data_IF_258052186328
#
_entry.id   IF_258052186328
#
_cell.length_a   1.000
_cell.length_b   1.000
_cell.length_c   1.000
_cell.angle_alpha   90.00
_cell.angle_beta   90.00
_cell.angle_gamma   90.00
#
_symmetry.space_group_name_H-M   'P 1'
#
loop_
_entity.id
_entity.type
_entity.pdbx_description
1 polymer ?
#
# COMPACT_ATOMS: atom_id res chain seq x y z
N UNK A 1 -9.00 24.41 -7.78
CA UNK A 1 -8.18 23.90 -8.39
C UNK A 1 -6.64 23.07 -7.19
N UNK A 2 -6.01 24.49 -7.58
CA UNK A 2 -5.07 23.89 -6.69
C UNK A 2 -5.05 23.38 -5.31
N UNK A 3 -6.23 23.61 -4.04
CA UNK A 3 -6.39 22.73 -3.04
C UNK A 3 -7.12 21.32 -3.44
N UNK A 4 -7.87 20.84 -4.68
CA UNK A 4 -8.07 19.52 -5.07
C UNK A 4 -6.79 18.73 -5.31
N UNK A 5 -6.03 19.26 -5.60
CA UNK A 5 -4.36 18.68 -6.55
C UNK A 5 -3.80 18.47 -5.05
N UNK A 6 -3.70 19.40 -4.18
CA UNK A 6 -2.73 18.78 -3.03
C UNK A 6 -3.66 17.97 -2.24
N UNK A 7 -4.69 17.62 -2.06
CA UNK A 7 -5.55 16.75 -1.53
C UNK A 7 -5.26 15.45 -1.85
N UNK A 8 -5.40 15.42 -3.56
CA UNK A 8 -4.75 14.25 -4.38
C UNK A 8 -3.23 13.69 -4.28
N UNK A 9 -2.56 15.01 -4.13
CA UNK A 9 -1.09 14.62 -4.13
C UNK A 9 -0.80 13.67 -2.04
N UNK A 10 -1.32 14.48 -1.32
CA UNK A 10 -1.82 13.84 0.15
C UNK A 10 -1.79 12.55 0.25
N UNK A 11 -3.11 12.30 -0.47
CA UNK A 11 -4.22 11.30 -0.35
C UNK A 11 -3.11 9.90 -1.04
N UNK A 12 -2.42 10.35 -2.28
CA UNK A 12 -1.23 9.22 -2.97
C UNK A 12 -0.05 8.99 -1.70
N UNK A 13 0.05 9.95 -1.27
CA UNK A 13 0.98 9.89 -0.28
C UNK A 13 0.91 8.87 1.18
N UNK A 14 -0.36 8.96 1.50
CA UNK A 14 -0.66 7.86 2.64
C UNK A 14 -0.72 6.56 1.71
N UNK A 15 -1.46 6.60 0.47
CA UNK A 15 -1.61 5.34 0.03
C UNK A 15 -0.35 4.80 -0.60
N UNK A 16 0.82 5.42 -0.80
CA UNK A 16 2.28 4.77 -1.37
C UNK A 16 2.64 4.57 0.36
N UNK A 17 2.43 4.90 1.14
CA UNK A 17 3.28 4.76 2.63
C UNK A 17 2.47 3.18 2.94
N UNK A 18 1.18 3.21 2.98
CA UNK A 18 0.18 2.41 3.32
C UNK A 18 0.87 1.34 2.55
N UNK A 19 0.76 0.96 1.75
CA UNK A 19 1.46 0.11 0.47
C UNK A 19 2.69 -0.67 1.05
N UNK A 20 3.82 0.50 1.36
CA UNK A 20 5.08 -0.21 1.71
C UNK A 20 5.12 -0.63 3.29
N UNK A 21 4.12 -0.38 4.11
CA UNK A 21 3.97 -0.92 5.49
C UNK A 21 3.12 -2.06 5.09
N UNK A 22 2.05 -1.94 4.46
CA UNK A 22 1.41 -3.45 4.24
C UNK A 22 2.44 -4.83 3.41
N UNK A 23 3.19 -4.68 2.61
CA UNK A 23 3.80 -5.25 1.93
C UNK A 23 5.22 -5.43 2.39
N UNK A 24 5.87 -4.62 3.50
CA UNK A 24 7.00 -5.03 4.55
C UNK A 24 6.25 -5.97 5.80
N UNK A 25 4.81 -5.70 6.50
CA UNK A 25 4.68 -6.72 7.59
C UNK A 25 3.97 -8.04 6.59
N UNK A 26 3.59 -7.98 5.75
CA UNK A 26 3.35 -9.04 4.57
C UNK A 26 4.85 -10.27 4.62
N UNK A 27 5.75 -9.41 3.44
CA UNK A 27 7.32 -9.93 3.82
C UNK A 27 7.59 -10.54 4.53
N UNK A 28 7.73 -9.76 5.92
CA UNK A 28 8.18 -10.44 7.29
C UNK A 28 7.46 -11.37 7.65
N UNK A 29 5.99 -11.48 7.53
CA UNK A 29 4.98 -12.36 8.15
C UNK A 29 5.45 -14.06 7.27
N UNK A 30 5.45 -13.95 6.02
CA UNK A 30 5.70 -15.14 5.19
C UNK A 30 7.19 -15.11 5.03
N UNK A 31 7.93 -14.60 5.28
CA UNK A 31 9.86 -14.81 5.17
C UNK A 31 10.26 -15.26 6.36
N UNK A 32 9.55 -14.60 7.06
CA UNK A 32 10.46 -14.99 9.08
C UNK A 32 9.67 -15.30 9.49
N UNK A 33 8.11 -15.34 9.51
CA UNK A 33 7.40 -15.60 10.84
C UNK A 33 6.91 -17.00 10.61
N UNK A 34 6.30 -17.52 9.26
CA UNK A 34 6.30 -18.52 8.81
C UNK A 34 7.32 -19.98 8.97
N UNK A 35 8.26 -19.42 8.10
CA UNK A 35 9.26 -20.43 8.50
C UNK A 35 10.40 -20.74 10.10
N UNK A 36 10.11 -19.27 10.78
CA UNK A 36 9.99 -19.89 12.65
C UNK A 36 9.25 -20.57 13.43
N UNK A 37 8.16 -20.95 12.75
CA UNK A 37 6.79 -21.41 12.94
C UNK A 37 6.95 -23.09 12.79
N UNK A 38 7.51 -23.13 11.79
CA UNK A 38 7.96 -24.41 11.20
C UNK A 38 9.42 -25.09 11.20
N UNK A 39 10.43 -24.40 11.57
CA UNK A 39 11.38 -24.71 11.86
C UNK A 39 12.16 -24.77 12.68
N UNK A 40 11.43 -23.71 14.09
CA UNK A 40 11.99 -23.72 15.22
C UNK A 40 11.16 -24.03 16.56
N UNK A 41 9.49 -24.47 15.99
CA UNK A 41 8.90 -24.39 16.60
C UNK A 41 8.03 -23.31 17.48
N UNK A 42 8.26 -22.48 17.06
CA UNK A 42 8.00 -20.86 18.05
C UNK A 42 6.69 -20.17 17.26
N UNK A 43 5.41 -20.57 17.47
CA UNK A 43 4.66 -19.50 16.99
C UNK A 43 4.38 -18.43 16.86
N UNK A 44 4.96 -17.71 18.46
CA UNK A 44 5.07 -16.58 19.06
C UNK A 44 4.69 -15.70 17.40
N UNK A 45 5.89 -15.65 16.60
CA UNK A 45 6.51 -14.41 15.21
C UNK A 45 4.54 -14.52 14.66
N UNK A 46 4.04 -15.64 14.30
CA UNK A 46 3.20 -15.50 13.71
C UNK A 46 1.73 -14.91 14.53
N UNK A 47 1.70 -15.00 15.50
CA UNK A 47 0.26 -14.11 16.25
C UNK A 47 1.35 -13.30 16.76
N UNK A 48 2.11 -12.36 16.42
CA UNK A 48 2.13 -11.34 16.82
C UNK A 48 2.33 -10.67 15.19
N UNK A 49 2.72 -11.24 14.50
CA UNK A 49 2.66 -10.66 12.88
C UNK A 49 1.38 -10.78 12.31
N UNK A 50 0.92 -11.47 12.32
CA UNK A 50 -0.47 -11.95 11.78
C UNK A 50 -1.61 -10.49 12.07
N UNK A 51 -2.22 -10.31 13.09
CA UNK A 51 -2.69 -8.90 13.74
C UNK A 51 -2.00 -7.88 13.13
N UNK A 52 -0.87 -7.63 12.94
CA UNK A 52 0.33 -6.44 12.72
C UNK A 52 0.13 -6.12 11.24
N UNK A 53 0.05 -7.17 10.46
CA UNK A 53 -0.15 -7.35 8.56
C UNK A 53 -1.81 -6.86 8.82
N UNK A 54 -3.10 -7.81 9.31
CA UNK A 54 -4.48 -7.28 9.26
C UNK A 54 -4.28 -5.70 9.46
N UNK A 55 -3.94 -5.34 10.30
CA UNK A 55 -4.42 -3.89 10.68
C UNK A 55 -3.32 -2.94 9.98
N UNK A 56 -2.30 -3.32 8.95
CA UNK A 56 -1.35 -2.88 7.55
C UNK A 56 -2.44 -3.03 6.67
N UNK A 57 -3.23 -3.94 6.35
CA UNK A 57 -3.56 -4.56 5.50
C UNK A 57 -5.49 -3.51 5.19
N UNK A 58 -5.74 -3.40 6.70
CA UNK A 58 -7.29 -2.73 7.00
C UNK A 58 -7.32 -1.46 6.27
N UNK A 59 -5.70 -1.04 6.72
CA UNK A 59 -5.17 0.46 6.60
C UNK A 59 -4.87 0.78 5.08
N UNK A 60 -4.73 0.27 4.66
CA UNK A 60 -4.42 0.11 3.05
C UNK A 60 -5.27 0.19 1.88
N UNK A 61 -6.71 -0.87 2.52
CA UNK A 61 -8.09 -0.80 2.43
C UNK A 61 -8.84 0.28 2.26
N UNK A 62 -8.22 0.89 3.52
CA UNK A 62 -9.03 1.89 3.75
C UNK A 62 -8.65 3.59 2.79
N UNK A 63 -7.32 3.70 2.48
CA UNK A 63 -6.71 4.56 2.17
C UNK A 63 -6.76 4.37 0.14
N UNK A 64 -7.15 2.86 -0.03
CA UNK A 64 -7.00 2.83 -1.21
C UNK A 64 -8.62 3.32 -1.58
N UNK A 65 -9.89 2.94 -0.91
CA UNK A 65 -11.12 3.70 -0.66
C UNK A 65 -11.53 4.89 -0.76
N UNK A 66 -10.65 5.62 -0.18
CA UNK A 66 -10.36 7.22 -0.40
C UNK A 66 -10.01 7.82 -1.28
N UNK A 67 -8.95 7.03 -2.02
CA UNK A 67 -8.53 7.28 -3.31
C UNK A 67 -9.51 7.07 -4.81
N UNK A 68 -10.65 5.96 -4.70
CA UNK A 68 -11.33 5.45 -5.43
C UNK A 68 -12.39 6.61 -5.46
N UNK A 69 -12.84 7.35 -4.18
CA UNK A 69 -13.90 8.06 -4.41
C UNK A 69 -13.10 9.57 -4.56
N UNK A 70 -11.88 9.92 -4.16
CA UNK A 70 -11.46 10.64 -5.13
C UNK A 70 -11.40 11.20 -6.28
N UNK A 71 -11.78 9.81 -7.21
CA UNK A 71 -11.70 10.04 -8.85
C UNK A 71 -10.66 9.94 -9.73
N UNK A 72 -9.38 10.25 -8.65
CA UNK A 72 -7.91 10.16 -9.55
C UNK A 72 -7.32 8.98 -9.97
N UNK A 73 -7.86 7.90 -10.31
CA UNK A 73 -7.69 6.62 -10.92
C UNK A 73 -8.50 6.02 -11.66
N UNK A 74 -8.35 5.10 -12.58
CA UNK A 74 -9.57 4.43 -13.19
C UNK A 74 -9.62 3.22 -12.39
N UNK A 75 -10.86 2.22 -12.37
CA UNK A 75 -11.32 1.63 -12.28
C UNK A 75 -10.14 0.17 -11.81
N UNK A 76 -9.68 0.15 -13.30
CA UNK A 76 -8.85 -0.69 -13.68
C UNK A 76 -7.42 -0.70 -13.06
N UNK A 77 -6.91 0.61 -12.65
CA UNK A 77 -6.03 1.01 -11.89
C UNK A 77 -5.79 0.63 -10.22
N UNK A 78 -7.29 0.40 -9.65
CA UNK A 78 -7.62 0.14 -8.23
C UNK A 78 -7.71 -1.20 -8.15
N UNK A 79 -8.60 -1.80 -9.08
CA UNK A 79 -8.61 -3.31 -8.96
C UNK A 79 -7.24 -3.61 -9.13
N UNK A 80 -5.97 -3.12 -9.80
CA UNK A 80 -4.34 -3.87 -9.67
C UNK A 80 -3.91 -3.11 -8.62
N UNK A 81 -3.98 -2.42 -7.97
CA UNK A 81 -3.91 -2.28 -6.86
C UNK A 81 -4.32 -2.95 -5.81
N UNK A 82 -5.43 -3.55 -5.44
CA UNK A 82 -6.35 -3.83 -4.77
C UNK A 82 -5.58 -5.33 -4.53
N UNK A 83 -5.33 -5.69 -6.00
CA UNK A 83 -5.00 -7.40 -6.25
C UNK A 83 -3.47 -7.15 -5.39
N UNK A 84 -2.63 -6.66 -6.12
CA UNK A 84 -1.08 -6.09 -5.38
C UNK A 84 -1.04 -6.47 -3.78
N UNK A 85 -2.50 -5.91 -3.21
CA UNK A 85 -1.71 -6.57 -1.48
C UNK A 85 -2.54 -7.92 -1.07
N UNK A 86 -2.81 -8.65 -2.33
CA UNK A 86 -2.43 -10.38 -1.44
C UNK A 86 -1.18 -11.02 -2.07
N UNK A 87 -0.44 -10.49 -3.45
CA UNK A 87 0.77 -11.02 -3.55
C UNK A 87 2.06 -10.49 -3.37
N UNK A 88 3.16 -11.36 -1.94
CA UNK A 88 4.18 -10.57 -2.01
C UNK A 88 4.92 -10.25 -2.47
N UNK A 89 5.04 -9.16 -1.96
CA UNK A 89 6.45 -8.03 -2.71
C UNK A 89 5.39 -7.00 -3.60
N UNK A 90 4.07 -7.52 -4.23
CA UNK A 90 3.50 -6.74 -5.19
C UNK A 90 3.43 -5.62 -4.67
N UNK A 91 2.51 -4.98 -3.44
CA UNK A 91 3.04 -3.94 -2.82
C UNK A 91 4.09 -3.12 -3.23
N UNK A 92 5.35 -3.52 -3.29
CA UNK A 92 6.63 -2.69 -3.29
C UNK A 92 6.22 -2.07 -4.76
N UNK A 93 5.56 -2.95 -5.73
CA UNK A 93 6.05 -2.20 -7.16
C UNK A 93 4.68 -1.62 -7.34
N UNK A 94 3.60 -1.49 -6.19
CA UNK A 94 2.17 -0.41 -6.19
C UNK A 94 3.02 0.79 -5.59
N UNK A 95 3.81 1.26 -4.71
CA UNK A 95 4.09 2.09 -4.22
C UNK A 95 5.39 2.50 -5.16
N UNK A 96 5.83 2.19 -6.06
CA UNK A 96 6.78 2.76 -7.10
C UNK A 96 5.61 3.42 -8.35
N UNK A 97 4.86 2.62 -8.40
CA UNK A 97 3.88 3.01 -9.29
C UNK A 97 3.32 4.52 -9.08
N UNK A 98 2.54 4.51 -7.31
CA UNK A 98 1.93 5.28 -6.95
C UNK A 98 2.88 6.62 -7.19
N UNK A 99 4.56 6.61 -6.56
CA UNK A 99 5.42 7.56 -6.74
C UNK A 99 5.82 8.39 -8.18
N UNK A 100 5.76 7.63 -8.87
CA UNK A 100 5.50 8.11 -10.32
C UNK A 100 4.18 8.80 -10.86
N UNK A 101 3.30 8.65 -10.33
CA UNK A 101 1.83 8.96 -10.84
C UNK A 101 1.63 10.47 -9.61
N UNK A 102 2.66 10.83 -8.95
CA UNK A 102 2.72 11.96 -7.80
C UNK A 102 4.23 12.99 -8.20
N UNK A 103 4.50 11.63 -8.88
CA UNK A 103 5.48 13.12 -9.88
C UNK A 103 5.12 13.80 -10.83
N UNK A 104 4.45 12.83 -11.74
CA UNK A 104 3.52 13.31 -12.96
C UNK A 104 2.43 14.46 -12.79
N UNK A 105 1.79 14.72 -11.41
CA UNK A 105 1.36 15.32 -10.76
C UNK A 105 1.55 16.98 -10.53
N UNK A 106 2.53 16.54 -9.99
CA UNK A 106 3.98 17.67 -9.62
C UNK A 106 4.35 18.28 -10.75
N UNK A 107 4.41 17.54 -11.69
CA UNK A 107 4.92 18.57 -13.27
C UNK A 107 4.70 18.98 -13.29
N UNK A 108 2.94 18.69 -13.77
CA UNK A 108 1.95 19.14 -14.39
C UNK A 108 1.67 20.60 -13.85
N UNK A 109 1.73 20.52 -12.16
CA UNK A 109 1.60 21.63 -11.20
C UNK A 109 2.28 22.80 -11.49
N UNK A 110 3.81 22.39 -11.72
CA UNK A 110 5.09 23.65 -11.18
C UNK A 110 4.66 24.34 -12.91
N UNK A 111 4.29 23.75 -14.17
CA UNK A 111 4.37 23.91 -15.25
C UNK A 111 2.77 25.03 -15.33
N UNK A 112 2.17 25.02 -14.60
CA UNK A 112 0.61 26.09 -14.39
C UNK A 112 1.06 26.87 -13.61
#
# INVERSE_FOLDING_TARGET
MKKEIKINIALLGQLKLASVIEASTLALLLCVAVPLKHLWDWPGAVRAMGPLHGLAFIFYGWVLLQTVGAGVWPRRQIALLAASAFVPFAGFFASRYIRRHIEALDREYAAK
#
